data_IF_341667081780
#
_entry.id   IF_341667081780
#
_cell.length_a   1.000
_cell.length_b   1.000
_cell.length_c   1.000
_cell.angle_alpha   90.00
_cell.angle_beta   90.00
_cell.angle_gamma   90.00
#
_symmetry.space_group_name_H-M   'P 1'
#
loop_
_entity.id
_entity.type
_entity.pdbx_description
1 polymer ?
#
# COMPACT_ATOMS: atom_id res chain seq x y z
N UNK A 1 19.04 -92.16 -23.21
CA UNK A 1 19.22 -91.57 -22.00
C UNK A 1 20.48 -91.70 -20.83
N UNK A 2 20.85 -90.24 -21.07
CA UNK A 2 22.50 -90.57 -20.28
C UNK A 2 22.19 -90.41 -19.06
N UNK A 3 23.05 -91.73 -18.82
CA UNK A 3 23.19 -92.05 -17.14
C UNK A 3 23.75 -90.74 -16.65
N UNK A 4 25.44 -90.75 -17.34
CA UNK A 4 25.88 -89.67 -16.44
C UNK A 4 25.43 -88.07 -16.06
N UNK A 5 24.17 -87.30 -17.11
CA UNK A 5 23.15 -86.43 -16.63
C UNK A 5 22.83 -86.32 -15.45
N UNK A 6 22.06 -87.86 -15.31
CA UNK A 6 20.92 -87.97 -13.92
C UNK A 6 21.77 -88.28 -12.69
N UNK A 7 23.35 -88.85 -12.54
CA UNK A 7 24.32 -88.91 -11.64
C UNK A 7 24.62 -87.53 -11.27
N UNK A 8 25.26 -86.62 -11.92
CA UNK A 8 25.59 -85.04 -12.20
C UNK A 8 24.20 -84.44 -11.34
N UNK A 9 23.48 -84.52 -11.85
CA UNK A 9 22.23 -83.71 -11.47
C UNK A 9 22.33 -84.07 -10.23
N UNK A 10 21.87 -85.18 -9.59
CA UNK A 10 22.03 -85.95 -8.14
C UNK A 10 23.37 -85.54 -6.83
N UNK A 11 24.73 -85.26 -7.88
CA UNK A 11 25.64 -85.17 -7.10
C UNK A 11 25.81 -83.63 -6.93
N UNK A 12 24.74 -82.88 -7.66
CA UNK A 12 24.73 -81.09 -7.36
C UNK A 12 23.71 -80.86 -6.27
N UNK A 13 22.63 -82.08 -6.23
CA UNK A 13 21.62 -81.72 -4.89
C UNK A 13 22.40 -81.88 -3.72
N UNK A 14 23.22 -82.67 -3.56
CA UNK A 14 23.84 -82.83 -2.22
C UNK A 14 25.29 -82.12 -1.99
N UNK A 15 24.98 -81.11 -2.36
CA UNK A 15 26.50 -79.98 -2.09
C UNK A 15 25.57 -78.66 -2.17
N UNK A 16 24.65 -78.06 -1.47
CA UNK A 16 24.03 -77.27 -1.39
C UNK A 16 24.42 -76.79 0.24
N UNK A 17 25.05 -75.90 0.59
CA UNK A 17 24.88 -75.42 1.89
C UNK A 17 23.93 -74.64 2.38
N UNK A 18 23.82 -75.07 4.06
CA UNK A 18 22.14 -74.94 3.99
C UNK A 18 21.68 -73.35 3.83
N UNK A 19 21.03 -73.25 3.00
CA UNK A 19 20.50 -71.77 2.86
C UNK A 19 19.74 -71.45 3.62
N UNK A 20 20.40 -70.62 4.86
CA UNK A 20 19.24 -69.89 5.64
C UNK A 20 18.69 -69.21 5.22
N UNK A 21 17.49 -69.30 4.93
CA UNK A 21 16.29 -68.41 3.82
C UNK A 21 15.42 -68.13 4.54
N UNK A 22 15.01 -68.40 6.13
CA UNK A 22 14.30 -67.12 7.25
C UNK A 22 15.13 -65.70 7.60
N UNK A 23 14.43 -64.93 7.65
CA UNK A 23 15.37 -63.46 8.40
C UNK A 23 16.36 -64.10 9.25
N UNK A 24 17.40 -63.74 9.23
CA UNK A 24 18.67 -64.33 10.37
C UNK A 24 17.90 -63.99 11.73
N UNK A 25 17.54 -64.57 12.69
CA UNK A 25 17.27 -64.54 13.73
C UNK A 25 18.33 -63.60 14.68
N UNK A 26 19.38 -63.63 14.11
CA UNK A 26 20.38 -63.25 15.05
C UNK A 26 21.23 -62.38 13.98
N UNK A 27 21.35 -60.61 13.79
CA UNK A 27 22.00 -59.85 13.48
C UNK A 27 22.95 -59.79 14.04
N UNK A 28 24.23 -59.56 13.78
CA UNK A 28 26.00 -58.85 14.76
C UNK A 28 25.18 -57.20 14.91
N UNK A 29 25.49 -56.61 15.71
CA UNK A 29 25.20 -55.45 16.31
C UNK A 29 25.82 -54.22 15.45
N UNK A 30 27.01 -54.59 14.70
CA UNK A 30 27.41 -53.92 13.47
C UNK A 30 26.91 -54.11 12.68
N UNK A 31 26.25 -54.95 12.07
CA UNK A 31 24.83 -54.66 11.16
C UNK A 31 23.85 -54.12 11.22
N UNK A 32 23.32 -54.36 12.40
CA UNK A 32 22.47 -53.58 12.99
C UNK A 32 21.99 -51.77 12.64
N UNK A 33 23.57 -51.83 13.36
CA UNK A 33 24.05 -49.84 13.83
C UNK A 33 24.05 -49.43 11.96
N UNK A 34 24.77 -50.27 11.33
CA UNK A 34 25.21 -49.90 9.65
C UNK A 34 23.74 -49.77 9.31
N UNK A 35 22.67 -50.83 8.96
CA UNK A 35 21.33 -50.33 8.51
C UNK A 35 20.55 -49.40 9.17
N UNK A 36 20.76 -48.89 10.27
CA UNK A 36 20.47 -47.79 11.46
C UNK A 36 20.70 -46.33 10.75
N UNK A 37 22.17 -46.88 10.37
CA UNK A 37 22.92 -45.65 10.14
C UNK A 37 22.59 -45.00 8.47
N UNK A 38 22.46 -46.02 7.80
CA UNK A 38 21.69 -46.33 6.28
C UNK A 38 20.19 -45.99 6.12
N UNK A 39 19.47 -46.14 7.22
CA UNK A 39 17.82 -45.76 7.01
C UNK A 39 18.18 -44.19 7.24
N UNK A 40 18.65 -43.82 8.39
CA UNK A 40 18.48 -42.65 8.90
C UNK A 40 19.43 -41.53 7.77
N UNK A 41 20.41 -41.30 6.80
CA UNK A 41 21.11 -40.86 5.97
C UNK A 41 20.02 -41.01 4.59
N UNK A 42 19.07 -42.56 4.37
CA UNK A 42 18.49 -42.10 3.58
C UNK A 42 17.05 -41.38 4.01
N UNK A 43 16.55 -41.17 4.88
CA UNK A 43 16.21 -39.99 5.88
C UNK A 43 15.90 -38.79 5.44
N UNK A 44 17.15 -38.20 6.15
CA UNK A 44 17.88 -37.40 6.09
C UNK A 44 18.10 -36.93 4.52
N UNK A 45 18.50 -37.78 3.54
CA UNK A 45 18.51 -37.57 2.01
C UNK A 45 17.31 -37.29 1.54
N UNK A 46 16.41 -37.82 1.69
CA UNK A 46 14.61 -37.69 1.26
C UNK A 46 14.04 -36.23 1.76
N UNK A 47 14.47 -36.12 2.99
CA UNK A 47 13.93 -34.67 3.53
C UNK A 47 14.61 -33.41 2.85
N UNK A 48 15.85 -33.67 2.10
CA UNK A 48 16.24 -32.75 1.67
C UNK A 48 16.15 -32.26 0.52
N UNK A 49 16.48 -33.18 -0.46
CA UNK A 49 15.44 -33.49 -1.57
C UNK A 49 14.06 -32.98 -1.86
N UNK A 50 13.07 -33.68 -0.60
CA UNK A 50 11.51 -32.91 -0.63
C UNK A 50 12.03 -31.86 -0.49
N UNK A 51 12.23 -31.03 0.50
CA UNK A 51 12.84 -29.75 0.59
C UNK A 51 13.21 -28.67 -0.45
N UNK A 52 14.24 -29.25 -0.69
CA UNK A 52 14.75 -28.86 -2.60
C UNK A 52 13.38 -28.06 -3.47
N UNK A 53 12.64 -29.64 -3.84
CA UNK A 53 11.61 -30.07 -4.68
C UNK A 53 10.49 -29.40 -4.78
N UNK A 54 9.93 -28.94 -2.88
CA UNK A 54 9.33 -27.66 -2.51
C UNK A 54 9.87 -26.68 -3.19
N UNK A 55 10.79 -26.22 -2.51
CA UNK A 55 11.92 -24.87 -3.11
C UNK A 55 11.30 -24.25 -4.80
N UNK A 56 11.60 -25.23 -5.30
CA UNK A 56 11.77 -25.36 -7.04
C UNK A 56 10.66 -24.96 -7.10
N UNK A 57 9.54 -25.58 -6.76
CA UNK A 57 7.88 -26.06 -7.24
C UNK A 57 7.79 -23.88 -6.65
N UNK A 58 7.69 -23.86 -5.84
CA UNK A 58 7.57 -22.62 -5.29
C UNK A 58 8.78 -21.66 -6.00
N UNK A 59 9.43 -21.28 -6.38
CA UNK A 59 10.45 -20.19 -7.16
C UNK A 59 9.47 -21.08 -8.78
N UNK A 60 9.44 -21.83 -9.46
CA UNK A 60 8.58 -22.12 -10.59
C UNK A 60 7.30 -21.33 -10.65
N UNK A 61 6.55 -20.84 -9.06
CA UNK A 61 5.19 -20.24 -9.10
C UNK A 61 4.82 -19.15 -9.26
N UNK A 62 6.43 -18.55 -8.35
CA UNK A 62 6.32 -17.46 -8.11
C UNK A 62 7.16 -16.36 -9.43
N UNK A 63 7.93 -17.47 -10.40
CA UNK A 63 7.92 -16.70 -11.39
C UNK A 63 6.63 -17.04 -12.44
N UNK A 64 6.31 -17.68 -12.86
CA UNK A 64 4.91 -17.89 -13.20
C UNK A 64 3.89 -17.33 -13.27
N UNK A 65 3.69 -16.79 -12.05
CA UNK A 65 2.88 -15.34 -11.39
C UNK A 65 3.46 -14.10 -11.58
N UNK A 66 4.65 -14.43 -11.39
CA UNK A 66 5.40 -12.79 -11.94
C UNK A 66 5.10 -12.02 -13.45
N UNK A 67 5.15 -13.34 -14.32
CA UNK A 67 4.85 -13.39 -15.82
C UNK A 67 3.12 -12.99 -16.36
N UNK A 68 2.66 -13.91 -15.54
CA UNK A 68 0.88 -13.07 -15.66
C UNK A 68 0.65 -11.57 -15.48
N UNK A 69 1.35 -10.78 -14.13
CA UNK A 69 1.45 -9.96 -13.72
C UNK A 69 2.01 -8.85 -14.59
N UNK A 70 3.10 -9.51 -15.09
CA UNK A 70 3.36 -8.70 -16.21
C UNK A 70 2.93 -8.24 -17.78
N UNK A 71 2.46 -9.34 -17.81
CA UNK A 71 1.51 -9.54 -18.83
C UNK A 71 0.21 -9.28 -18.97
N UNK A 72 -0.56 -8.98 -17.75
CA UNK A 72 -1.60 -7.92 -17.38
C UNK A 72 -0.99 -6.54 -17.23
N UNK A 73 -0.63 -6.24 -16.72
CA UNK A 73 0.01 -4.56 -16.74
C UNK A 73 0.59 -4.04 -18.45
N UNK A 74 1.45 -5.02 -19.22
CA UNK A 74 1.29 -4.54 -20.55
C UNK A 74 -0.25 -4.45 -21.36
N UNK A 75 -1.17 -5.63 -21.02
CA UNK A 75 -2.60 -5.34 -21.48
C UNK A 75 -3.01 -4.04 -21.38
N UNK A 76 -3.28 -3.57 -20.03
CA UNK A 76 -3.60 -2.29 -19.21
C UNK A 76 -2.62 -1.14 -19.87
N UNK A 77 -1.61 -1.39 -20.59
CA UNK A 77 -0.62 -0.25 -20.83
C UNK A 77 -1.14 -0.15 -21.97
N UNK A 78 -1.05 -1.24 -22.64
CA UNK A 78 -1.88 -0.93 -24.03
C UNK A 78 -3.44 -0.59 -24.39
N UNK A 79 -4.25 -0.85 -23.69
CA UNK A 79 -5.23 -0.37 -23.27
C UNK A 79 -5.67 1.40 -23.14
N UNK A 80 -4.63 1.27 -22.17
CA UNK A 80 -4.26 2.77 -21.74
C UNK A 80 -3.84 3.66 -22.93
N UNK A 81 -2.81 3.42 -24.11
CA UNK A 81 -2.20 4.16 -24.73
C UNK A 81 -3.80 3.84 -26.00
N UNK A 82 -4.54 3.03 -26.29
CA UNK A 82 -4.83 2.83 -27.17
C UNK A 82 -6.66 3.81 -27.27
N UNK A 83 -7.19 3.94 -25.38
CA UNK A 83 -8.20 4.92 -25.41
C UNK A 83 -7.72 6.44 -25.25
N UNK A 84 -6.22 6.46 -25.10
CA UNK A 84 -5.82 7.98 -25.05
C UNK A 84 -5.73 8.67 -26.45
N UNK A 85 -5.22 7.58 -27.25
CA UNK A 85 -5.20 7.99 -28.91
C UNK A 85 -6.72 8.20 -29.51
N UNK A 86 -7.90 7.13 -28.78
CA UNK A 86 -8.89 7.91 -29.52
C UNK A 86 -9.18 8.79 -28.80
N UNK A 87 -9.34 9.04 -27.23
CA UNK A 87 -9.49 10.37 -27.26
C UNK A 87 -9.03 11.36 -27.56
N UNK A 88 -7.73 11.51 -28.02
CA UNK A 88 -6.85 12.89 -28.34
C UNK A 88 -8.04 12.61 -30.12
N UNK A 89 -8.25 12.03 -30.56
CA UNK A 89 -8.75 11.94 -31.89
C UNK A 89 -9.89 12.79 -31.92
N UNK A 90 -10.85 12.12 -30.96
CA UNK A 90 -11.85 12.41 -30.74
C UNK A 90 -11.86 14.49 -30.76
N UNK A 91 -11.11 14.85 -29.40
CA UNK A 91 -10.96 16.23 -29.16
C UNK A 91 -10.88 16.99 -30.16
N UNK A 92 -9.95 16.17 -31.22
CA UNK A 92 -9.39 17.14 -32.64
C UNK A 92 -10.52 17.27 -33.21
N UNK A 93 -11.39 15.92 -33.50
CA UNK A 93 -12.75 16.30 -34.31
C UNK A 93 -13.48 17.27 -34.42
N UNK A 94 -13.72 17.20 -32.96
CA UNK A 94 -14.54 18.30 -31.93
C UNK A 94 -13.91 19.59 -31.88
N UNK A 95 -12.90 19.65 -32.17
CA UNK A 95 -11.84 21.41 -32.66
C UNK A 95 -12.10 21.24 -33.79
N UNK A 96 -11.82 20.29 -34.96
CA UNK A 96 -12.10 20.33 -35.98
C UNK A 96 -13.88 20.84 -36.39
N UNK A 97 -14.62 20.40 -36.01
CA UNK A 97 -15.83 20.80 -36.18
C UNK A 97 -16.29 22.48 -35.69
N UNK A 98 -15.43 22.43 -34.41
CA UNK A 98 -15.88 23.90 -33.97
C UNK A 98 -15.42 24.85 -34.41
N UNK A 99 -13.78 24.87 -35.34
CA UNK A 99 -13.44 25.94 -35.85
C UNK A 99 -14.06 25.77 -37.13
N UNK A 100 -14.97 24.95 -38.24
CA UNK A 100 -15.18 24.78 -39.09
C UNK A 100 -16.67 25.64 -38.89
N UNK A 101 -17.42 25.48 -37.58
CA UNK A 101 -18.93 26.04 -37.19
C UNK A 101 -18.28 27.67 -37.05
N UNK A 102 -17.22 28.39 -36.94
CA UNK A 102 -16.63 29.48 -36.54
C UNK A 102 -16.19 30.17 -37.78
N UNK A 103 -15.59 29.09 -39.02
CA UNK A 103 -15.51 29.90 -40.09
C UNK A 103 -13.56 30.61 -40.09
N UNK A 104 -12.75 29.57 -39.00
CA UNK A 104 -11.84 29.54 -38.80
C UNK A 104 -10.88 28.41 -40.10
N UNK A 105 -9.82 29.36 -40.51
CA UNK A 105 -9.11 28.03 -41.26
C UNK A 105 -8.52 26.53 -40.62
N UNK A 106 -8.59 25.35 -41.07
CA UNK A 106 -8.37 24.38 -40.46
C UNK A 106 -6.88 24.37 -40.40
N UNK A 107 -6.50 22.98 -39.20
CA UNK A 107 -5.11 22.92 -39.00
C UNK A 107 -4.32 22.39 -39.42
N UNK A 108 -3.01 22.91 -39.90
CA UNK A 108 -2.08 21.89 -40.86
C UNK A 108 -2.25 20.30 -40.17
N UNK A 109 -2.01 19.42 -41.21
CA UNK A 109 -1.96 17.91 -40.71
C UNK A 109 -0.15 17.72 -40.59
N UNK A 110 0.21 17.19 -39.19
CA UNK A 110 1.92 17.25 -38.78
C UNK A 110 1.91 16.36 -39.29
N UNK A 111 2.43 15.84 -40.42
CA UNK A 111 3.58 14.59 -41.11
C UNK A 111 4.52 14.56 -40.53
N UNK A 112 4.43 13.18 -39.58
CA UNK A 112 5.93 13.25 -39.23
C UNK A 112 6.73 12.34 -40.16
N UNK A 113 7.64 13.67 -40.09
CA UNK A 113 8.80 13.79 -40.88
C UNK A 113 9.45 13.33 -39.86
N UNK A 114 11.17 12.27 -39.83
CA UNK A 114 11.64 11.99 -38.71
C UNK A 114 12.84 12.38 -39.40
N UNK A 115 13.43 12.84 -37.39
CA UNK A 115 14.33 13.34 -37.39
C UNK A 115 15.84 14.39 -38.08
N UNK A 116 15.38 15.58 -37.87
CA UNK A 116 16.24 16.71 -37.73
C UNK A 116 15.94 17.34 -37.25
N UNK A 117 16.37 18.34 -35.74
CA UNK A 117 16.91 19.39 -34.85
C UNK A 117 16.14 20.40 -35.36
N UNK A 118 14.95 20.26 -33.82
CA UNK A 118 14.16 21.44 -33.43
C UNK A 118 12.93 21.26 -33.41
N UNK A 119 12.74 20.34 -32.34
CA UNK A 119 10.79 20.58 -32.21
C UNK A 119 10.00 21.54 -32.40
N UNK A 120 9.45 22.43 -33.17
CA UNK A 120 8.88 23.91 -33.31
C UNK A 120 7.87 23.09 -31.98
N UNK A 121 8.01 24.67 -30.72
CA UNK A 121 7.65 24.65 -29.75
C UNK A 121 6.54 25.63 -30.20
N UNK A 122 4.89 25.47 -29.79
CA UNK A 122 3.85 25.97 -30.48
C UNK A 122 4.14 27.06 -30.17
N UNK A 123 4.20 28.21 -31.20
CA UNK A 123 4.16 29.62 -31.50
C UNK A 123 3.31 30.25 -30.34
N UNK A 124 1.94 29.81 -29.82
CA UNK A 124 1.36 30.92 -28.66
C UNK A 124 2.32 31.10 -27.43
N UNK A 125 3.40 30.14 -27.15
CA UNK A 125 3.77 30.32 -26.21
C UNK A 125 5.79 30.99 -26.05
N UNK A 126 6.16 31.35 -27.57
CA UNK A 126 7.37 31.74 -27.41
C UNK A 126 7.70 33.03 -26.81
N UNK A 127 7.75 33.43 -25.32
CA UNK A 127 8.62 34.25 -25.01
C UNK A 127 9.70 34.59 -25.36
N UNK A 128 10.30 35.70 -25.53
CA UNK A 128 11.51 36.83 -26.84
C UNK A 128 11.99 36.37 -25.49
N UNK A 129 13.65 36.27 -26.41
CA UNK A 129 15.13 35.64 -25.79
C UNK A 129 15.03 36.91 -24.30
N UNK A 130 14.59 38.12 -24.40
CA UNK A 130 15.04 39.66 -23.94
C UNK A 130 14.15 39.57 -22.89
N UNK A 131 13.10 39.61 -22.90
CA UNK A 131 11.88 39.13 -21.65
C UNK A 131 12.41 37.65 -20.80
N UNK A 132 12.65 36.58 -21.56
CA UNK A 132 12.97 35.37 -21.02
C UNK A 132 14.45 35.80 -19.76
N UNK A 133 14.95 36.37 -20.41
CA UNK A 133 16.19 36.73 -19.42
C UNK A 133 15.73 37.81 -18.27
N UNK A 134 14.60 38.88 -18.67
CA UNK A 134 14.06 39.96 -17.35
C UNK A 134 13.67 38.77 -16.41
N UNK A 135 12.64 37.99 -17.02
CA UNK A 135 11.93 36.96 -16.02
C UNK A 135 12.52 36.34 -15.18
N UNK A 136 13.66 35.09 -15.42
CA UNK A 136 14.87 34.56 -14.76
C UNK A 136 15.55 35.68 -13.58
N UNK A 137 16.19 36.89 -14.53
CA UNK A 137 17.10 37.88 -13.04
C UNK A 137 15.81 38.38 -12.49
N UNK A 138 14.75 38.14 -12.71
CA UNK A 138 13.32 38.96 -11.29
C UNK A 138 13.28 37.71 -10.41
N UNK A 139 13.72 36.42 -10.88
CA UNK A 139 13.58 35.09 -10.01
C UNK A 139 14.97 34.82 -9.49
N UNK A 140 15.55 36.08 -9.59
CA UNK A 140 17.61 35.50 -8.82
C UNK A 140 17.65 34.68 -9.22
N UNK A 141 17.49 34.29 -10.77
CA UNK A 141 18.22 32.64 -11.49
C UNK A 141 19.11 33.29 -12.63
N UNK A 142 20.40 32.77 -12.85
CA UNK A 142 21.38 32.93 -14.04
C UNK A 142 20.45 33.64 -15.36
N UNK A 143 20.51 34.72 -15.81
CA UNK A 143 19.97 35.04 -17.43
C UNK A 143 20.11 33.95 -18.28
N UNK A 144 21.82 33.24 -18.41
CA UNK A 144 22.21 32.34 -19.63
C UNK A 144 22.91 31.92 -18.86
N UNK A 145 22.58 30.53 -18.89
CA UNK A 145 23.97 29.10 -18.55
C UNK A 145 24.90 28.59 -19.58
N UNK A 146 26.00 28.42 -19.83
CA UNK A 146 26.78 28.11 -20.69
C UNK A 146 26.59 27.02 -21.44
N UNK A 147 26.15 27.23 -22.66
CA UNK A 147 25.70 26.24 -23.63
C UNK A 147 24.36 26.23 -23.92
N UNK A 148 23.96 27.15 -23.54
CA UNK A 148 22.07 26.55 -23.43
C UNK A 148 21.83 27.38 -24.15
N UNK A 149 20.35 26.80 -25.56
CA UNK A 149 19.78 27.21 -26.04
C UNK A 149 18.79 28.06 -25.65
N UNK A 150 17.94 28.98 -26.51
CA UNK A 150 16.95 29.39 -26.29
C UNK A 150 15.64 28.30 -25.92
N UNK A 151 15.40 27.26 -26.29
CA UNK A 151 14.39 26.18 -26.08
C UNK A 151 14.91 25.71 -25.03
N UNK A 152 16.08 25.34 -24.27
CA UNK A 152 16.80 25.40 -23.05
C UNK A 152 16.24 25.87 -22.02
N UNK A 153 16.52 27.52 -22.09
CA UNK A 153 16.21 28.48 -21.66
C UNK A 153 15.26 28.46 -21.05
N UNK A 154 14.06 28.60 -21.85
CA UNK A 154 12.07 28.56 -21.90
C UNK A 154 12.02 27.19 -21.04
N UNK A 155 12.86 25.92 -21.26
CA UNK A 155 12.39 24.57 -20.29
C UNK A 155 12.92 25.60 -18.79
N UNK A 156 14.33 25.53 -18.47
CA UNK A 156 14.62 26.04 -17.69
C UNK A 156 13.84 27.03 -17.04
N UNK A 157 12.88 27.85 -17.54
CA UNK A 157 12.35 29.47 -16.97
C UNK A 157 10.76 28.79 -16.77
N UNK A 158 10.13 27.46 -17.60
CA UNK A 158 9.05 27.15 -17.31
C UNK A 158 9.12 26.43 -15.92
N UNK A 159 10.32 25.34 -16.39
CA UNK A 159 10.47 24.72 -14.91
C UNK A 159 10.73 25.13 -13.32
N UNK A 160 11.04 26.26 -13.62
CA UNK A 160 11.47 27.42 -12.51
C UNK A 160 9.95 27.98 -12.01
N UNK A 161 8.99 28.34 -13.01
CA UNK A 161 7.77 28.76 -12.40
C UNK A 161 7.04 27.69 -11.77
N UNK A 162 6.60 26.96 -12.83
CA UNK A 162 6.44 25.38 -12.44
C UNK A 162 6.52 25.11 -11.39
N UNK A 163 8.06 25.13 -11.10
CA UNK A 163 8.30 24.99 -9.10
C UNK A 163 8.03 25.91 -8.02
N UNK A 164 7.85 27.43 -8.89
CA UNK A 164 7.29 28.51 -7.51
C UNK A 164 6.08 28.23 -7.14
N UNK A 165 5.30 27.48 -8.96
CA UNK A 165 3.48 27.58 -8.45
C UNK A 165 3.13 26.49 -7.88
N UNK A 166 4.50 25.44 -7.40
CA UNK A 166 3.61 24.01 -6.50
C UNK A 166 3.67 24.33 -5.49
N UNK A 167 2.27 23.93 -4.82
CA UNK A 167 2.61 24.55 -3.74
C UNK A 167 3.66 23.86 -2.64
N UNK A 168 3.82 24.20 -1.49
CA UNK A 168 4.95 24.35 -0.89
C UNK A 168 4.56 23.05 0.29
N UNK A 169 4.94 21.79 0.50
CA UNK A 169 4.91 20.84 0.60
C UNK A 169 5.05 21.15 2.54
N UNK A 170 4.42 20.48 3.39
CA UNK A 170 4.82 20.75 4.98
C UNK A 170 6.16 19.53 5.17
N UNK A 171 7.12 20.11 6.01
CA UNK A 171 7.86 19.01 6.42
C UNK A 171 7.73 17.45 7.02
N UNK A 172 6.33 17.40 6.98
CA UNK A 172 6.00 16.27 7.91
C UNK A 172 6.20 14.76 7.59
N UNK A 173 5.66 14.16 8.47
CA UNK A 173 5.92 12.28 8.18
C UNK A 173 4.72 12.02 6.70
N UNK A 174 3.89 12.51 6.73
CA UNK A 174 2.71 12.82 5.60
C UNK A 174 2.77 14.20 5.12
N UNK A 175 3.68 14.38 3.73
CA UNK A 175 3.58 15.88 3.25
C UNK A 175 2.16 16.38 2.70
N UNK A 176 2.01 17.39 3.32
CA UNK A 176 0.33 18.21 2.85
C UNK A 176 0.70 19.65 2.17
N UNK A 177 -0.01 20.32 1.95
CA UNK A 177 -0.64 22.12 1.13
C UNK A 177 -0.47 22.20 2.21
N UNK A 178 -1.31 21.55 3.40
CA UNK A 178 -2.40 22.73 4.29
C UNK A 178 -0.93 23.29 5.29
N UNK A 179 -1.01 24.40 5.52
CA UNK A 179 -0.59 25.02 6.78
C UNK A 179 -0.37 24.59 8.05
N UNK A 180 0.61 23.82 8.90
CA UNK A 180 0.23 23.48 9.95
C UNK A 180 0.43 24.43 10.97
N UNK A 181 -0.57 24.21 12.35
CA UNK A 181 -0.53 25.10 13.03
C UNK A 181 0.43 24.79 14.18
N UNK A 182 1.07 25.70 15.30
CA UNK A 182 1.98 24.98 16.27
C UNK A 182 0.99 24.70 17.08
N UNK A 183 1.32 23.54 18.40
CA UNK A 183 1.03 22.82 19.40
C UNK A 183 0.06 23.51 20.14
N UNK A 184 0.40 24.96 20.45
CA UNK A 184 -0.40 25.48 21.83
C UNK A 184 -1.61 25.87 20.84
N UNK A 185 -2.48 25.87 19.58
CA UNK A 185 -3.45 26.12 18.91
C UNK A 185 -3.65 24.79 17.72
N UNK A 186 -3.14 23.67 17.90
CA UNK A 186 -3.48 22.69 17.59
C UNK A 186 -5.07 22.32 18.36
N UNK A 187 -5.54 22.70 19.38
CA UNK A 187 -6.93 22.42 20.31
C UNK A 187 -7.86 22.49 19.32
N UNK A 188 -8.77 21.44 19.08
CA UNK A 188 -9.97 21.48 18.70
C UNK A 188 -10.96 21.65 19.39
N UNK A 189 -12.29 22.18 18.71
CA UNK A 189 -13.54 22.85 19.05
C UNK A 189 -14.11 21.66 19.83
N UNK A 190 -15.29 22.28 20.53
CA UNK A 190 -16.40 20.54 20.49
C UNK A 190 -17.30 20.46 20.03
N UNK A 191 -17.63 21.32 18.90
CA UNK A 191 -18.51 20.86 17.63
C UNK A 191 -17.76 21.17 16.27
N UNK A 192 -17.93 20.67 15.39
CA UNK A 192 -17.52 21.35 14.11
C UNK A 192 -18.37 22.54 13.66
N UNK A 193 -17.38 24.17 13.36
CA UNK A 193 -17.59 24.85 13.19
C UNK A 193 -18.41 24.82 11.49
N UNK A 194 -19.62 25.60 12.04
CA UNK A 194 -20.36 25.79 10.21
C UNK A 194 -19.72 27.25 9.95
N UNK A 195 -18.92 28.21 9.95
CA UNK A 195 -17.91 28.65 9.31
C UNK A 195 -16.94 27.79 8.21
N UNK A 196 -17.52 28.45 6.95
CA UNK A 196 -16.14 28.16 6.13
C UNK A 196 -14.54 28.14 6.79
N UNK A 197 -14.18 29.51 7.42
CA UNK A 197 -12.89 29.47 7.63
C UNK A 197 -12.83 28.96 8.86
N UNK A 198 -13.28 29.14 9.94
CA UNK A 198 -13.20 28.39 11.20
C UNK A 198 -13.36 26.29 10.87
N UNK A 199 -13.88 25.78 9.59
CA UNK A 199 -14.12 24.56 9.12
C UNK A 199 -12.42 24.52 8.24
N UNK A 200 -11.87 25.58 7.90
CA UNK A 200 -10.51 24.82 6.86
C UNK A 200 -9.34 25.00 8.41
N UNK A 201 -9.64 26.09 9.30
CA UNK A 201 -9.10 25.82 10.53
C UNK A 201 -9.35 24.39 11.16
N UNK A 202 -10.23 24.09 11.41
CA UNK A 202 -10.21 23.06 12.05
C UNK A 202 -9.76 21.61 11.24
N UNK A 203 -9.64 21.99 9.60
CA UNK A 203 -8.69 20.78 8.90
C UNK A 203 -7.25 21.07 9.07
N UNK A 204 -6.94 22.12 9.10
CA UNK A 204 -5.02 22.45 9.87
C UNK A 204 -5.19 22.10 11.08
N UNK A 205 -6.08 22.36 12.04
CA UNK A 205 -5.58 21.52 13.04
C UNK A 205 -5.79 20.05 13.75
N UNK A 206 -5.97 19.72 12.65
CA UNK A 206 -6.47 18.15 12.73
C UNK A 206 -5.47 17.27 11.93
N UNK A 207 -4.78 17.84 10.86
CA UNK A 207 -3.74 17.47 10.09
C UNK A 207 -2.02 18.10 10.97
N UNK A 208 -2.59 19.04 11.74
CA UNK A 208 -1.38 19.16 12.56
C UNK A 208 -1.06 17.92 13.58
N UNK A 209 -2.47 18.07 14.06
CA UNK A 209 -2.32 16.82 15.77
C UNK A 209 -1.76 15.50 14.80
N UNK A 210 -2.07 15.27 14.10
CA UNK A 210 -1.66 13.89 13.36
C UNK A 210 -0.32 13.97 12.69
N UNK A 211 -0.42 14.80 12.31
CA UNK A 211 1.56 14.95 12.15
C UNK A 211 2.40 15.08 12.90
N UNK A 212 1.77 15.70 14.27
CA UNK A 212 2.36 15.96 15.47
C UNK A 212 2.55 14.02 16.02
N UNK A 213 1.49 13.08 16.18
CA UNK A 213 1.17 12.23 16.46
C UNK A 213 2.33 11.07 15.44
N UNK A 214 2.00 11.20 14.68
CA UNK A 214 2.92 10.51 14.08
C UNK A 214 4.84 10.83 13.56
N UNK A 215 5.27 12.03 14.50
CA UNK A 215 5.97 12.37 14.23
C UNK A 215 7.06 11.83 15.71
N UNK A 216 6.38 11.79 16.59
CA UNK A 216 6.80 11.36 17.97
C UNK A 216 6.62 9.63 17.60
N UNK A 217 5.62 9.58 17.26
CA UNK A 217 5.47 7.60 16.97
C UNK A 217 6.69 7.47 16.42
N UNK A 218 7.74 8.42 15.23
CA UNK A 218 8.52 7.70 13.96
C UNK A 218 9.55 8.29 15.34
N UNK A 219 9.94 9.27 15.90
CA UNK A 219 10.96 9.46 16.96
C UNK A 219 10.78 8.21 18.03
N UNK A 220 10.00 7.99 19.08
CA UNK A 220 9.54 6.92 19.83
C UNK A 220 10.19 6.00 19.18
N UNK A 221 10.25 5.18 18.26
CA UNK A 221 10.81 3.83 17.10
C UNK A 221 11.58 4.07 17.27
N UNK A 222 12.88 5.52 16.40
CA UNK A 222 13.95 5.57 16.10
C UNK A 222 15.00 5.34 17.79
N UNK A 223 14.54 6.05 18.92
CA UNK A 223 15.06 5.94 20.26
C UNK A 223 15.28 4.76 20.79
N UNK A 224 14.49 3.73 19.92
CA UNK A 224 14.70 2.35 20.77
C UNK A 224 15.93 1.29 20.88
N UNK A 225 16.72 0.89 21.37
CA UNK A 225 17.89 0.07 21.40
C UNK A 225 18.26 -0.90 20.23
N UNK A 226 19.29 -1.08 19.58
CA UNK A 226 19.64 -1.41 18.48
C UNK A 226 18.83 -2.97 18.50
N UNK A 227 19.00 -3.54 20.02
CA UNK A 227 18.75 -4.73 20.08
C UNK A 227 16.99 -5.41 19.83
N UNK A 228 16.85 -3.90 20.26
CA UNK A 228 15.11 -4.07 20.32
C UNK A 228 14.69 -3.61 18.54
N UNK A 229 15.35 -2.54 17.73
CA UNK A 229 14.79 -2.38 16.74
C UNK A 229 15.16 -3.36 16.07
N UNK A 230 16.51 -4.71 15.96
CA UNK A 230 16.72 -5.50 15.02
C UNK A 230 15.34 -6.86 15.04
N UNK A 231 15.08 -7.14 16.72
CA UNK A 231 13.57 -7.88 16.45
C UNK A 231 12.91 -7.73 15.73
N UNK A 232 12.33 -9.28 16.28
CA UNK A 232 10.86 -8.99 15.15
C UNK A 232 10.02 -8.57 15.85
N UNK A 233 9.83 -8.52 16.92
CA UNK A 233 8.62 -7.40 17.51
C UNK A 233 9.06 -5.20 17.14
N UNK A 234 10.20 -5.45 16.95
CA UNK A 234 10.45 -3.91 16.92
C UNK A 234 10.84 -3.81 15.31
N UNK A 235 10.65 -4.60 14.20
CA UNK A 235 10.25 -4.47 13.15
C UNK A 235 8.83 -4.55 12.57
N UNK A 236 8.07 -5.44 13.39
CA UNK A 236 6.59 -5.39 12.86
C UNK A 236 5.82 -4.13 13.91
N UNK A 237 6.37 -3.22 14.48
CA UNK A 237 5.86 -2.04 15.23
C UNK A 237 6.27 -0.90 14.17
N UNK A 238 7.70 -1.20 13.89
CA UNK A 238 8.03 -0.41 12.43
C UNK A 238 6.99 -0.07 11.33
N UNK A 239 7.32 -1.18 11.03
CA UNK A 239 6.08 -1.74 9.71
C UNK A 239 4.30 -1.28 9.92
N UNK A 240 4.09 -1.69 11.51
CA UNK A 240 2.46 -1.02 11.64
C UNK A 240 2.66 0.38 11.38
N UNK A 241 3.77 0.71 11.70
CA UNK A 241 3.65 2.39 11.60
C UNK A 241 3.97 3.45 10.45
N UNK A 242 4.79 2.53 9.87
CA UNK A 242 4.37 2.90 8.10
C UNK A 242 3.10 3.07 7.34
N UNK A 243 3.04 1.69 8.08
CA UNK A 243 1.47 1.43 6.92
C UNK A 243 0.21 2.33 7.92
N UNK A 244 0.48 2.56 8.93
CA UNK A 244 -0.84 4.06 9.76
C UNK A 244 -0.40 5.25 8.99
N UNK A 245 0.84 5.07 8.44
CA UNK A 245 0.95 6.63 7.77
C UNK A 245 0.65 6.53 6.48
N UNK A 246 0.92 5.66 5.65
CA UNK A 246 0.46 5.48 4.76
C UNK A 246 -0.76 5.27 4.50
N UNK A 247 -1.96 4.43 5.03
CA UNK A 247 -3.19 4.63 5.15
C UNK A 247 -3.67 6.16 5.36
N UNK A 248 -2.73 6.82 6.01
CA UNK A 248 -3.38 8.16 6.65
C UNK A 248 -3.42 9.25 5.26
N UNK A 249 -2.45 8.67 4.17
CA UNK A 249 -2.46 9.89 3.05
C UNK A 249 -3.94 10.12 2.59
N UNK A 250 -5.30 8.92 2.59
CA UNK A 250 -6.34 10.11 2.04
C UNK A 250 -6.81 10.90 2.87
N UNK A 251 -6.75 11.11 4.20
CA UNK A 251 -7.62 11.76 5.16
C UNK A 251 -7.00 13.22 4.96
N UNK A 252 -5.52 13.26 5.08
CA UNK A 252 -4.91 14.48 4.56
C UNK A 252 -5.29 15.15 3.04
N UNK A 253 -5.58 13.90 2.44
CA UNK A 253 -5.91 14.54 0.91
C UNK A 253 -7.56 15.01 1.22
N UNK A 254 -8.18 14.73 1.68
CA UNK A 254 -9.51 15.14 1.95
C UNK A 254 -9.62 16.24 2.92
N UNK A 255 -9.01 16.31 3.85
CA UNK A 255 -8.48 17.42 4.76
C UNK A 255 -8.49 18.99 3.73
N UNK A 256 -7.16 18.31 3.26
CA UNK A 256 -6.72 19.78 1.99
C UNK A 256 -8.16 20.22 1.28
N UNK A 257 -9.00 19.07 0.88
CA UNK A 257 -9.88 19.50 -0.16
C UNK A 257 -10.98 20.13 0.87
N UNK A 258 -11.14 19.61 1.72
CA UNK A 258 -12.20 19.93 1.94
C UNK A 258 -13.30 18.83 2.16
N UNK A 259 -13.17 17.77 1.91
CA UNK A 259 -14.36 16.87 1.19
C UNK A 259 -14.45 15.08 2.13
N UNK A 260 -14.39 16.28 2.91
CA UNK A 260 -14.70 14.76 4.57
C UNK A 260 -16.10 14.81 4.91
N UNK A 261 -16.76 13.71 4.83
CA UNK A 261 -18.55 13.57 5.36
C UNK A 261 -18.21 14.25 6.93
N UNK A 262 -19.11 14.68 7.12
CA UNK A 262 -19.53 15.82 8.59
C UNK A 262 -19.86 13.98 9.43
N UNK A 263 -20.52 13.27 8.93
CA UNK A 263 -20.61 11.90 9.45
C UNK A 263 -19.10 11.51 9.99
N UNK A 264 -18.17 11.45 8.84
CA UNK A 264 -17.06 10.88 9.51
C UNK A 264 -16.18 12.27 10.27
N UNK A 265 -16.25 13.31 9.87
CA UNK A 265 -15.63 14.25 10.90
C UNK A 265 -15.70 14.67 12.09
N UNK A 266 -17.13 14.82 12.57
CA UNK A 266 -17.87 14.59 13.65
C UNK A 266 -16.75 13.80 14.60
N UNK A 267 -16.82 12.59 14.53
CA UNK A 267 -16.20 11.89 15.50
C UNK A 267 -15.43 12.21 15.63
N UNK A 268 -14.21 11.79 13.99
CA UNK A 268 -12.94 12.23 14.26
C UNK A 268 -12.36 13.06 15.33
N UNK A 269 -13.14 14.20 15.36
CA UNK A 269 -12.81 15.69 16.13
C UNK A 269 -12.92 15.03 17.48
N UNK A 270 -14.41 14.38 17.81
CA UNK A 270 -14.23 13.73 19.13
C UNK A 270 -13.40 13.35 19.49
N UNK A 271 -12.56 12.22 18.60
CA UNK A 271 -11.58 11.36 19.21
C UNK A 271 -10.05 12.33 19.43
N UNK A 272 -10.40 13.06 18.95
CA UNK A 272 -8.84 14.03 18.68
C UNK A 272 -9.09 14.83 20.23
N UNK A 273 -9.90 15.53 20.58
CA UNK A 273 -10.28 15.86 21.52
C UNK A 273 -10.11 15.38 22.70
N UNK A 274 -11.21 13.96 22.77
CA UNK A 274 -10.55 12.95 24.02
C UNK A 274 -9.13 12.17 24.02
N UNK A 275 -8.81 12.48 23.08
CA UNK A 275 -6.99 11.77 23.11
C UNK A 275 -6.75 13.30 23.48
N UNK A 276 -6.64 14.74 22.85
CA UNK A 276 -6.04 15.63 24.02
C UNK A 276 -6.14 16.16 25.32
N UNK A 277 -7.58 15.51 25.33
CA UNK A 277 -7.64 15.29 27.13
C UNK A 277 -7.63 14.23 27.97
N UNK A 278 -6.61 13.32 27.17
CA UNK A 278 -5.92 12.13 27.80
C UNK A 278 -7.39 11.34 28.49
N UNK A 279 -8.31 11.24 27.79
CA UNK A 279 -9.40 10.04 28.00
C UNK A 279 -9.59 9.25 26.86
N UNK A 280 -8.81 8.65 27.45
CA UNK A 280 -8.88 7.10 25.83
C UNK A 280 -9.71 6.48 25.84
N UNK A 281 -10.67 5.84 26.78
CA UNK A 281 -11.99 5.25 26.72
C UNK A 281 -12.69 6.04 25.98
N UNK A 282 -13.03 7.20 26.56
CA UNK A 282 -14.21 8.10 25.54
C UNK A 282 -13.75 8.30 24.06
N UNK A 283 -12.48 8.37 24.31
CA UNK A 283 -11.70 8.38 22.38
C UNK A 283 -12.05 7.05 21.74
N UNK A 284 -12.06 5.50 22.21
CA UNK A 284 -12.52 5.05 21.56
C UNK A 284 -13.77 4.21 21.75
N UNK A 285 -14.37 4.71 22.65
CA UNK A 285 -15.80 5.11 22.15
C UNK A 285 -16.35 5.71 21.55
N UNK A 286 -15.81 6.53 20.64
CA UNK A 286 -16.15 7.47 19.80
C UNK A 286 -16.01 6.91 18.14
N UNK A 287 -14.58 6.36 18.64
CA UNK A 287 -13.81 5.06 17.39
C UNK A 287 -14.84 4.02 17.06
N UNK A 288 -15.53 3.43 18.27
CA UNK A 288 -16.21 2.21 18.69
C UNK A 288 -17.83 2.78 17.43
N UNK A 289 -18.50 3.70 18.10
CA UNK A 289 -19.38 4.39 17.05
C UNK A 289 -19.00 4.44 15.75
N UNK A 290 -18.11 4.88 15.40
CA UNK A 290 -17.43 5.21 13.60
C UNK A 290 -17.77 4.45 13.37
N UNK A 291 -16.49 3.27 13.81
CA UNK A 291 -16.83 1.94 13.39
C UNK A 291 -17.42 0.81 12.65
N UNK A 292 -18.67 0.82 14.14
CA UNK A 292 -19.45 -0.21 13.79
C UNK A 292 -20.81 0.75 13.36
N UNK A 293 -20.65 1.96 13.17
CA UNK A 293 -22.03 2.37 13.23
C UNK A 293 -23.10 2.45 14.30
N UNK A 294 -24.23 2.95 14.23
CA UNK A 294 -26.11 2.69 14.96
C UNK A 294 -26.31 1.23 14.69
N UNK A 295 -25.80 0.37 13.64
CA UNK A 295 -26.19 -0.96 13.49
C UNK A 295 -26.46 -1.77 14.89
N UNK A 296 -27.35 -2.73 15.08
CA UNK A 296 -27.52 -3.70 15.96
C UNK A 296 -26.36 -4.79 15.78
N UNK A 297 -25.92 -5.32 14.08
CA UNK A 297 -25.08 -6.25 13.62
C UNK A 297 -23.95 -5.55 12.77
N UNK A 298 -22.84 -5.38 12.98
CA UNK A 298 -22.13 -4.63 11.95
C UNK A 298 -21.33 -5.79 10.74
N UNK A 299 -21.33 -7.22 11.52
CA UNK A 299 -20.59 -7.99 10.70
C UNK A 299 -22.13 -8.48 9.80
N UNK A 300 -22.28 -8.30 8.94
CA UNK A 300 -23.99 -9.26 8.14
C UNK A 300 -23.82 -10.57 9.16
N UNK A 301 -25.29 -11.20 9.53
CA UNK A 301 -25.33 -12.58 9.87
C UNK A 301 -25.75 -13.76 8.83
N UNK A 302 -24.24 -14.11 8.20
CA UNK A 302 -24.58 -15.19 7.32
C UNK A 302 -25.11 -16.17 7.85
N UNK A 303 -26.39 -16.84 7.18
CA UNK A 303 -27.01 -17.86 7.85
C UNK A 303 -26.42 -19.16 8.57
N UNK A 304 -27.13 -18.61 9.92
CA UNK A 304 -26.72 -19.82 11.32
C UNK A 304 -28.33 -20.23 11.00
N UNK A 305 -28.53 -21.21 10.54
CA UNK A 305 -29.37 -22.61 10.91
C UNK A 305 -30.29 -22.77 9.59
N UNK A 306 -30.40 -24.14 9.34
CA UNK A 306 -31.04 -25.30 8.46
C UNK A 306 -32.26 -24.43 8.09
N UNK A 307 -33.06 -23.48 8.37
CA UNK A 307 -34.49 -23.02 7.95
C UNK A 307 -34.21 -21.46 8.11
N UNK A 308 -34.49 -20.88 6.49
CA UNK A 308 -34.67 -19.83 6.19
C UNK A 308 -36.48 -19.60 7.08
N UNK A 309 -36.25 -18.65 7.97
CA UNK A 309 -37.36 -17.69 8.07
C UNK A 309 -37.74 -16.02 7.65
N UNK A 310 -38.85 -15.99 7.64
CA UNK A 310 -39.24 -14.47 7.04
C UNK A 310 -39.17 -12.96 7.91
N UNK A 311 -38.75 -13.64 8.83
CA UNK A 311 -38.05 -12.07 10.11
C UNK A 311 -36.61 -11.76 9.49
N UNK A 312 -35.66 -12.74 8.66
CA UNK A 312 -34.21 -12.67 8.32
C UNK A 312 -34.00 -11.92 7.24
N UNK A 313 -35.56 -11.78 6.49
CA UNK A 313 -35.32 -11.01 5.47
C UNK A 313 -34.87 -9.24 5.78
N UNK A 314 -35.83 -9.07 6.85
CA UNK A 314 -35.82 -7.55 7.45
C UNK A 314 -34.48 -7.41 8.22
N UNK A 315 -33.27 -8.06 8.51
CA UNK A 315 -32.17 -8.18 8.95
C UNK A 315 -31.12 -7.88 7.93
N UNK A 316 -31.92 -7.94 6.87
CA UNK A 316 -30.28 -8.38 5.58
C UNK A 316 -30.97 -6.56 4.97
N UNK A 317 -31.77 -6.57 5.40
CA UNK A 317 -32.62 -4.79 4.39
C UNK A 317 -31.99 -3.91 5.94
N UNK A 318 -31.50 -4.25 6.93
CA UNK A 318 -31.57 -3.27 7.49
C UNK A 318 -29.40 -2.75 7.68
N UNK A 319 -29.40 -2.42 5.44
CA UNK A 319 -28.24 -2.09 5.50
C UNK A 319 -27.43 -0.59 5.29
N UNK A 320 -28.39 0.33 6.24
CA UNK A 320 -27.98 1.57 6.27
C UNK A 320 -26.89 1.80 7.49
N UNK A 321 -26.28 0.40 7.81
CA UNK A 321 -25.02 1.15 8.34
C UNK A 321 -23.81 0.26 7.81
N UNK A 322 -24.31 0.01 6.76
CA UNK A 322 -22.92 -0.27 5.75
C UNK A 322 -22.38 0.99 4.90
N UNK A 323 -22.72 2.17 5.24
CA UNK A 323 -21.71 3.00 4.40
C UNK A 323 -20.49 3.23 4.72
N UNK A 324 -19.74 3.57 5.97
CA UNK A 324 -18.70 3.67 6.12
C UNK A 324 -17.58 2.83 6.34
N UNK A 325 -17.95 1.49 6.66
CA UNK A 325 -17.03 0.60 6.43
C UNK A 325 -16.83 -0.44 5.20
N UNK A 326 -17.97 0.20 4.20
CA UNK A 326 -17.76 -0.42 2.64
C UNK A 326 -16.92 0.05 1.73
N UNK A 327 -16.33 1.22 1.96
CA UNK A 327 -15.46 1.85 1.61
C UNK A 327 -13.98 1.65 2.35
N UNK A 328 -13.14 0.93 1.61
CA UNK A 328 -11.96 0.17 1.61
C UNK A 328 -10.77 0.97 2.35
N UNK A 329 -11.16 2.85 1.52
CA UNK A 329 -10.22 3.44 1.73
C UNK A 329 -10.51 4.35 3.32
N UNK A 330 -11.71 4.48 3.60
CA UNK A 330 -11.99 5.02 4.83
C UNK A 330 -11.97 4.34 6.03
N UNK A 331 -12.44 2.90 5.74
CA UNK A 331 -11.82 1.97 6.96
C UNK A 331 -10.04 1.95 7.30
N UNK A 332 -9.13 1.83 6.17
CA UNK A 332 -8.22 1.92 6.33
C UNK A 332 -7.66 3.16 7.02
N UNK A 333 -7.80 4.40 6.79
CA UNK A 333 -7.61 5.74 7.82
C UNK A 333 -8.18 5.36 9.08
N UNK A 334 -8.78 4.93 9.74
CA UNK A 334 -9.67 5.39 10.80
C UNK A 334 -9.20 4.00 11.73
N UNK A 335 -8.51 3.08 10.62
CA UNK A 335 -7.72 1.63 11.59
C UNK A 335 -6.60 2.36 12.00
N UNK A 336 -6.19 3.05 11.06
CA UNK A 336 -5.28 4.28 11.58
C UNK A 336 -4.76 5.09 12.71
N UNK A 337 -6.02 5.98 12.67
CA UNK A 337 -6.26 6.94 13.67
C UNK A 337 -6.52 5.74 14.93
N UNK A 338 -6.95 4.89 14.89
CA UNK A 338 -7.30 3.37 16.70
C UNK A 338 -5.59 3.43 16.23
N UNK A 339 -4.95 3.18 15.35
CA UNK A 339 -3.24 3.03 16.15
C UNK A 339 -2.36 4.24 16.74
N UNK A 340 -3.08 5.39 16.00
CA UNK A 340 -2.46 6.23 16.43
C UNK A 340 -3.30 6.91 17.93
N UNK A 341 -4.26 6.54 18.10
CA UNK A 341 -5.00 6.75 19.59
C UNK A 341 -4.45 5.68 20.64
N UNK A 342 -3.61 4.39 20.15
CA UNK A 342 -3.00 3.57 21.19
C UNK A 342 -1.21 3.85 21.45
N UNK A 343 -0.72 4.35 20.44
CA UNK A 343 0.36 5.08 20.44
C UNK A 343 -0.07 6.43 21.09
N UNK A 344 -0.59 7.21 21.01
CA UNK A 344 -0.64 8.24 21.81
C UNK A 344 -0.98 8.20 23.19
N UNK A 345 -1.70 7.35 23.64
CA UNK A 345 -2.15 6.62 25.27
C UNK A 345 -0.71 6.22 25.79
N UNK A 346 0.25 6.09 24.99
CA UNK A 346 1.75 5.23 25.49
C UNK A 346 2.54 6.38 25.71
N UNK A 347 2.23 6.97 24.52
CA UNK A 347 3.16 8.47 24.71
C UNK A 347 2.59 9.34 26.13
N UNK A 348 1.57 9.63 26.26
CA UNK A 348 0.69 10.69 27.16
C UNK A 348 -0.06 9.57 28.09
N UNK A 349 0.03 8.69 29.24
CA UNK A 349 -0.45 8.40 29.26
C UNK A 349 -2.05 8.78 30.44
N UNK A 350 -2.78 8.33 30.58
CA UNK A 350 -4.47 9.24 31.35
C UNK A 350 -4.08 9.69 32.32
N UNK A 351 -4.20 10.68 33.11
CA UNK A 351 -4.05 10.68 34.78
C UNK A 351 -5.23 10.11 35.43
N UNK A 352 -6.14 9.49 35.00
CA UNK A 352 -6.67 8.51 35.68
C UNK A 352 -6.71 6.81 34.89
N UNK A 353 -6.25 6.43 35.91
CA UNK A 353 -6.13 5.03 35.24
C UNK A 353 -7.48 4.01 34.53
N UNK A 354 -8.26 4.32 35.11
CA UNK A 354 -9.76 4.32 34.18
C UNK A 354 -10.07 4.45 32.81
N UNK A 355 -9.28 5.19 32.49
CA UNK A 355 -9.09 6.11 30.98
C UNK A 355 -8.32 5.37 30.20
N UNK A 356 -7.35 4.01 30.64
CA UNK A 356 -6.89 3.17 30.11
C UNK A 356 -7.70 2.67 29.65
N UNK A 357 -7.05 2.92 27.78
CA UNK A 357 -8.20 1.69 26.84
C UNK A 357 -6.96 0.80 27.17
N UNK A 358 -7.82 -0.93 27.31
CA UNK A 358 -6.93 -1.99 27.07
C UNK A 358 -6.41 -2.44 25.83
#
# INVERSE_FOLDING_TARGET
>A
MDFASLLSAQLGKSKQPPTASGPKKYLKRSELEAQRLEEYEAEQKRAEDEARSRQEKKRRLEEDEAEKAKAREDKRRKLAEESKKIREEEEREEERLRRKRLGLPELPEIKQIGSAEGTPVPEDEDVLDEELCMKLRALEQPAKLFGESHVGRLKRYKRIVDKSLAPVMSNGPIPTILELVPEAEMKVPDSIPTDLEACKYLHRQLASYFTMVLSEWQVALAGRDQAVKTSTSGKAAYSAMLQARDNMVPLFRKLEKGEIEKSILGPVVEIVRCCQRRRYVDANDAYLRLSIGKAAWPIGVTMVGIHERSAREKLHESDNAAHIMSDEITRKFLQSIKRCLSFAQTRWPPDDQLQLMG
#
